data_IF_492525350393
#
_entry.id   IF_492525350393
#
_cell.length_a   1.000
_cell.length_b   1.000
_cell.length_c   1.000
_cell.angle_alpha   90.00
_cell.angle_beta   90.00
_cell.angle_gamma   90.00
#
_symmetry.space_group_name_H-M   'P 1'
#
loop_
_entity.id
_entity.type
_entity.pdbx_description
1 polymer ?
#
# COMPACT_ATOMS: atom_id res chain seq x y z
N UNK A 1 -7.48 -9.91 4.23
CA UNK A 1 -8.06 -8.90 4.47
C UNK A 1 -6.22 -8.17 4.42
N UNK A 2 -6.20 -7.18 3.23
CA UNK A 2 -4.86 -6.97 3.31
C UNK A 2 -4.51 -5.60 3.88
N UNK A 3 -3.17 -5.28 4.58
CA UNK A 3 -2.83 -4.20 5.52
C UNK A 3 -1.84 -3.32 4.20
N UNK A 4 -2.32 -2.24 3.81
CA UNK A 4 -1.55 -1.67 2.68
C UNK A 4 -1.35 -0.26 3.12
N UNK A 5 0.33 0.00 2.61
CA UNK A 5 1.04 1.49 3.51
C UNK A 5 1.17 2.28 2.34
N UNK A 6 0.92 3.67 2.34
CA UNK A 6 1.35 4.34 1.05
C UNK A 6 2.31 5.87 1.61
N UNK A 7 2.96 6.15 0.32
CA UNK A 7 3.89 7.31 0.79
C UNK A 7 5.29 6.94 1.63
N UNK A 8 5.61 5.41 1.66
CA UNK A 8 7.09 5.50 2.04
C UNK A 8 7.49 5.05 0.70
N UNK A 9 9.51 4.86 0.88
CA UNK A 9 10.16 4.46 2.12
C UNK A 9 10.21 5.66 2.82
N UNK A 10 10.57 5.39 4.31
CA UNK A 10 11.24 6.77 4.89
C UNK A 10 12.04 5.54 6.09
N UNK A 11 13.08 6.05 7.17
CA UNK A 11 13.91 5.57 7.77
C UNK A 11 13.24 6.44 9.27
N UNK A 12 11.85 6.80 9.30
CA UNK A 12 11.12 7.20 10.48
C UNK A 12 9.97 6.00 10.96
N UNK A 13 9.13 6.15 9.98
CA UNK A 13 7.68 5.65 10.32
C UNK A 13 7.76 4.11 9.19
N UNK A 14 8.37 4.22 8.44
CA UNK A 14 8.32 2.88 7.37
C UNK A 14 8.88 1.21 8.48
N UNK A 15 10.16 1.86 9.26
CA UNK A 15 10.68 1.00 10.60
C UNK A 15 9.91 0.16 11.31
N UNK A 16 8.84 0.88 11.68
CA UNK A 16 8.71 1.49 12.92
C UNK A 16 6.84 0.41 12.68
N UNK A 17 6.42 0.71 11.42
CA UNK A 17 5.25 0.04 11.47
C UNK A 17 5.93 -1.91 10.53
N UNK A 18 6.82 -1.77 10.00
CA UNK A 18 7.53 -3.34 9.88
C UNK A 18 7.43 -3.67 11.43
N UNK A 19 8.27 -3.29 12.15
CA UNK A 19 7.95 -3.46 13.53
C UNK A 19 6.64 -4.34 14.46
N UNK A 20 5.80 -3.38 13.82
CA UNK A 20 4.55 -3.37 14.37
C UNK A 20 3.50 -4.80 13.38
N UNK A 21 4.45 -5.23 12.37
CA UNK A 21 3.88 -6.10 11.35
C UNK A 21 4.79 -7.59 12.26
N UNK A 22 5.76 -7.37 12.41
CA UNK A 22 6.52 -8.59 13.19
C UNK A 22 5.73 -8.61 14.16
N UNK A 23 5.80 -7.43 15.40
CA UNK A 23 5.31 -7.95 16.52
C UNK A 23 3.40 -8.74 16.70
N UNK A 24 3.32 -8.90 15.42
CA UNK A 24 1.94 -9.73 15.40
C UNK A 24 1.84 -10.74 14.21
N UNK A 25 3.17 -11.30 13.99
CA UNK A 25 3.17 -11.62 13.38
C UNK A 25 2.43 -11.68 11.99
N UNK A 26 2.05 -10.58 11.00
CA UNK A 26 1.29 -10.48 9.56
C UNK A 26 2.58 -9.89 8.94
N UNK A 27 1.84 -9.60 7.94
CA UNK A 27 2.67 -9.30 6.32
C UNK A 27 1.75 -7.85 6.10
N UNK A 28 2.35 -6.80 4.96
CA UNK A 28 1.35 -6.11 4.77
C UNK A 28 1.86 -5.86 2.73
N UNK A 29 1.38 -4.94 2.13
CA UNK A 29 1.72 -4.58 0.86
C UNK A 29 2.27 -2.74 1.38
N UNK A 30 3.48 -2.20 0.69
CA UNK A 30 3.69 -1.02 0.91
C UNK A 30 3.44 -0.42 -0.60
N UNK A 31 3.18 0.76 -1.14
CA UNK A 31 3.18 1.46 -2.19
C UNK A 31 4.21 2.53 -1.99
N UNK A 32 5.03 2.18 -2.75
CA UNK A 32 6.25 3.23 -2.58
C UNK A 32 6.75 4.40 -3.75
N UNK A 33 6.49 5.58 -3.21
CA UNK A 33 6.53 6.99 -3.65
C UNK A 33 8.60 6.84 -4.62
N UNK A 34 8.47 6.72 -5.76
CA UNK A 34 9.69 6.79 -6.30
C UNK A 34 10.88 7.84 -5.62
N UNK A 35 10.59 8.88 -5.62
CA UNK A 35 11.60 9.86 -5.00
C UNK A 35 11.83 9.70 -3.29
N UNK A 36 11.27 9.04 -2.91
CA UNK A 36 11.28 8.74 -1.86
C UNK A 36 12.47 7.51 -1.47
N UNK A 37 12.89 6.74 -2.59
CA UNK A 37 14.05 5.30 -2.52
C UNK A 37 14.98 6.32 -2.96
N UNK A 38 15.62 6.39 -1.73
CA UNK A 38 17.46 6.74 -1.35
C UNK A 38 17.75 5.82 -0.79
N UNK A 39 19.29 5.59 -0.81
CA UNK A 39 20.39 4.31 -0.22
C UNK A 39 19.62 4.03 1.20
N UNK A 40 19.40 5.02 2.15
CA UNK A 40 18.95 4.25 3.55
C UNK A 40 17.46 3.59 3.45
N UNK A 41 16.94 4.53 2.43
CA UNK A 41 15.01 4.29 3.24
C UNK A 41 15.19 2.70 1.76
N UNK A 42 15.82 2.68 0.89
CA UNK A 42 15.76 1.50 0.09
C UNK A 42 16.05 0.08 1.00
N UNK A 43 17.02 0.67 2.04
CA UNK A 43 17.27 -0.19 2.91
C UNK A 43 15.86 -0.97 3.71
N UNK A 44 15.28 -0.22 4.02
CA UNK A 44 14.23 -0.62 5.21
C UNK A 44 13.27 -1.30 3.95
N UNK A 45 13.04 -0.46 2.95
CA UNK A 45 11.89 -1.56 1.79
C UNK A 45 12.09 -2.71 1.38
N UNK A 46 13.62 -3.02 1.56
CA UNK A 46 14.61 -4.08 1.57
C UNK A 46 14.27 -5.21 2.73
N UNK A 47 14.26 -4.77 3.89
CA UNK A 47 14.05 -5.45 5.12
C UNK A 47 12.59 -5.52 5.29
N UNK A 48 11.58 -4.62 4.86
CA UNK A 48 9.80 -5.03 4.63
C UNK A 48 9.47 -6.63 3.77
N UNK A 49 10.81 -6.52 2.66
CA UNK A 49 10.16 -7.13 1.14
C UNK A 49 10.91 -8.60 1.52
N UNK A 50 12.18 -8.53 2.14
CA UNK A 50 12.67 -9.94 3.08
C UNK A 50 11.82 -10.41 4.44
N UNK A 51 10.97 -9.44 4.59
CA UNK A 51 9.96 -10.05 6.10
C UNK A 51 9.01 -10.93 5.19
N UNK A 52 8.63 -10.71 3.95
CA UNK A 52 7.62 -11.06 3.53
C UNK A 52 6.35 -9.95 3.30
N UNK A 53 6.83 -9.06 2.95
CA UNK A 53 5.90 -8.10 2.74
C UNK A 53 5.71 -7.62 1.13
N UNK A 54 4.84 -7.49 0.73
CA UNK A 54 4.98 -7.07 -0.66
C UNK A 54 5.18 -5.43 -1.18
N UNK A 55 6.17 -5.39 -2.46
CA UNK A 55 6.46 -3.79 -2.30
C UNK A 55 5.58 -3.56 -3.79
N UNK A 56 5.33 -2.35 -3.83
CA UNK A 56 3.93 -1.92 -4.36
C UNK A 56 4.66 -0.94 -5.33
N UNK A 57 3.80 -0.22 -6.18
CA UNK A 57 3.99 1.25 -6.68
C UNK A 57 3.02 2.09 -6.79
N UNK A 58 3.79 3.67 -6.42
CA UNK A 58 2.68 4.78 -5.86
C UNK A 58 3.24 5.97 -6.34
N UNK A 59 3.77 5.68 -8.11
CA UNK A 59 4.56 6.55 -9.01
C UNK A 59 5.69 7.52 -8.64
N UNK A 60 6.45 8.04 -9.48
CA UNK A 60 7.83 8.27 -8.88
C UNK A 60 7.34 10.02 -8.05
N UNK A 61 6.50 10.66 -8.58
CA UNK A 61 6.67 11.91 -7.71
C UNK A 61 5.63 12.63 -6.67
N UNK A 62 4.54 11.38 -6.64
CA UNK A 62 3.17 11.39 -5.84
C UNK A 62 2.33 12.47 -6.27
N UNK A 63 2.52 13.10 -7.81
CA UNK A 63 1.74 14.31 -8.52
C UNK A 63 0.17 13.65 -8.88
N UNK A 64 -0.58 14.54 -8.84
CA UNK A 64 -1.55 14.07 -9.96
C UNK A 64 -1.68 13.93 -11.41
N UNK A 65 -1.69 12.61 -11.39
CA UNK A 65 -1.39 12.20 -12.85
C UNK A 65 -2.31 12.39 -14.12
N UNK A 66 -3.81 12.40 -13.61
CA UNK A 66 -4.71 13.03 -14.62
C UNK A 66 -4.61 13.93 -15.45
N UNK A 67 -3.55 14.61 -14.70
CA UNK A 67 -3.28 16.15 -15.71
C UNK A 67 -2.21 15.57 -16.70
N UNK A 68 -1.10 14.64 -16.77
CA UNK A 68 -0.10 14.28 -16.79
C UNK A 68 0.05 13.72 -18.84
N UNK A 69 0.78 13.63 -19.23
CA UNK A 69 0.64 13.45 -20.84
C UNK A 69 0.83 11.29 -20.66
N UNK A 70 0.82 10.49 -21.79
CA UNK A 70 0.96 9.47 -21.38
C UNK A 70 2.04 9.22 -21.20
N UNK A 71 3.71 9.61 -21.59
CA UNK A 71 4.44 10.05 -21.62
C UNK A 71 5.31 10.24 -19.93
N UNK A 72 4.58 11.35 -20.03
CA UNK A 72 5.28 11.06 -18.42
C UNK A 72 4.70 10.22 -17.04
N UNK A 73 3.46 9.74 -17.71
CA UNK A 73 2.64 8.58 -17.05
C UNK A 73 3.26 7.33 -16.55
N UNK A 74 3.70 6.91 -18.04
CA UNK A 74 4.98 5.75 -18.24
C UNK A 74 6.41 6.10 -17.33
N UNK A 75 7.13 7.30 -17.77
CA UNK A 75 8.14 7.69 -17.16
C UNK A 75 7.56 7.52 -14.93
N UNK A 76 6.57 8.12 -14.49
CA UNK A 76 6.30 7.74 -13.27
C UNK A 76 6.78 6.09 -13.02
N UNK A 77 6.20 5.92 -13.89
CA UNK A 77 5.94 3.98 -13.38
C UNK A 77 7.01 3.54 -13.54
N UNK A 78 7.77 3.81 -14.92
CA UNK A 78 8.90 2.74 -15.17
C UNK A 78 10.17 3.10 -14.17
N UNK A 79 10.11 4.20 -13.90
CA UNK A 79 11.54 4.70 -12.59
C UNK A 79 11.02 3.89 -11.45
N UNK A 80 9.87 4.21 -10.73
CA UNK A 80 9.60 3.40 -9.59
C UNK A 80 9.14 1.88 -9.61
N UNK A 81 9.29 1.68 -10.73
CA UNK A 81 9.53 0.05 -11.00
C UNK A 81 10.99 -0.39 -11.19
N UNK A 82 11.57 0.47 -11.56
CA UNK A 82 13.05 -0.09 -12.05
C UNK A 82 14.13 -0.23 -10.29
N UNK A 83 13.80 0.94 -9.18
CA UNK A 83 14.05 1.08 -7.89
C UNK A 83 13.29 0.05 -6.84
N UNK A 84 11.97 -0.38 -7.31
CA UNK A 84 11.45 -1.99 -6.79
C UNK A 84 12.12 -2.76 -7.35
N UNK A 85 12.58 -3.36 -8.30
CA UNK A 85 13.28 -4.34 -8.87
C UNK A 85 14.64 -4.33 -8.25
N UNK A 86 15.26 -3.34 -8.06
CA UNK A 86 16.59 -2.81 -7.57
C UNK A 86 16.66 -3.34 -5.60
N UNK A 87 15.77 -2.76 -5.06
CA UNK A 87 15.41 -3.40 -4.01
C UNK A 87 15.11 -4.26 -3.71
N UNK A 88 14.13 -5.68 -4.21
CA UNK A 88 13.56 -6.66 -4.44
C UNK A 88 14.62 -7.87 -5.34
N UNK A 89 15.61 -7.68 -5.54
CA UNK A 89 16.57 -8.63 -6.23
C UNK A 89 15.93 -8.80 -8.00
N UNK A 90 14.83 -8.09 -8.39
CA UNK A 90 14.56 -8.22 -9.79
C UNK A 90 12.89 -8.38 -9.48
N UNK A 91 12.11 -8.54 -8.49
CA UNK A 91 11.33 -8.84 -8.44
C UNK A 91 10.38 -7.54 -9.27
N UNK A 92 9.28 -7.67 -10.26
CA UNK A 92 8.72 -6.51 -10.68
C UNK A 92 7.02 -6.18 -9.50
N UNK A 93 7.00 -4.88 -9.38
CA UNK A 93 5.64 -4.57 -8.54
C UNK A 93 4.56 -5.55 -9.64
N UNK A 94 3.67 -6.01 -9.29
CA UNK A 94 2.32 -6.08 -9.75
C UNK A 94 0.79 -4.82 -9.78
N UNK A 95 1.04 -4.39 -8.76
CA UNK A 95 -0.20 -3.26 -8.53
C UNK A 95 0.29 -2.03 -8.24
N UNK A 96 -0.10 -0.88 -8.11
CA UNK A 96 -0.36 0.59 -8.78
C UNK A 96 -1.41 1.07 -7.74
N UNK A 97 -1.47 2.04 -6.47
CA UNK A 97 -1.88 3.19 -6.05
C UNK A 97 -1.88 4.30 -7.04
N UNK A 98 -2.86 4.83 -7.40
CA UNK A 98 -3.01 6.27 -7.88
C UNK A 98 -2.94 7.08 -6.92
N UNK A 99 -1.93 8.64 -6.92
CA UNK A 99 -1.83 9.44 -5.57
C UNK A 99 -3.07 9.87 -5.43
N UNK A 100 -3.33 10.13 -4.71
CA UNK A 100 -4.66 11.07 -4.23
C UNK A 100 -6.25 10.26 -4.55
N UNK A 101 -5.73 8.86 -5.37
CA UNK A 101 -6.89 7.71 -5.69
C UNK A 101 -7.78 8.69 -7.04
N UNK A 102 -6.71 9.91 -7.76
CA UNK A 102 -7.26 10.39 -8.96
C UNK A 102 -6.58 9.88 -10.49
N UNK A 103 -7.76 9.80 -10.91
CA UNK A 103 -7.86 8.64 -12.31
C UNK A 103 -8.37 9.60 -13.18
N UNK A 104 -7.56 9.32 -14.47
CA UNK A 104 -8.19 8.92 -15.97
C UNK A 104 -7.93 7.98 -16.52
N UNK A 105 -9.07 8.00 -17.94
CA UNK A 105 -9.29 6.50 -18.95
C UNK A 105 -7.73 6.53 -19.27
N UNK A 106 -7.05 7.16 -20.24
CA UNK A 106 -5.68 6.93 -20.74
C UNK A 106 -4.82 6.02 -18.99
N UNK A 107 -4.86 6.57 -17.90
CA UNK A 107 -4.18 5.87 -17.26
C UNK A 107 -4.38 3.75 -17.25
N UNK A 108 -5.40 4.01 -17.56
CA UNK A 108 -5.39 2.11 -17.39
C UNK A 108 -5.03 1.62 -18.56
N UNK A 109 -4.49 2.87 -19.86
CA UNK A 109 -4.35 1.76 -21.29
C UNK A 109 -2.82 2.04 -20.92
N UNK A 110 -1.91 3.05 -20.12
CA UNK A 110 -0.43 3.75 -20.31
C UNK A 110 0.29 2.55 -19.33
N UNK A 111 -0.64 2.42 -17.97
CA UNK A 111 -0.13 1.62 -16.85
C UNK A 111 -0.61 -0.15 -16.74
N UNK A 112 0.45 -1.01 -16.83
CA UNK A 112 0.14 -2.01 -16.76
C UNK A 112 0.01 -3.10 -15.94
N UNK A 113 -0.59 -2.58 -14.60
CA UNK A 113 -0.28 -2.99 -13.50
C UNK A 113 -1.59 -3.29 -13.24
N UNK A 114 -1.92 -3.76 -12.02
CA UNK A 114 -3.66 -3.37 -11.21
C UNK A 114 -3.72 -2.93 -10.36
N UNK A 115 -4.96 -1.66 -10.59
CA UNK A 115 -5.04 -0.49 -9.71
C UNK A 115 -5.58 -0.62 -8.48
N UNK A 116 -5.30 -0.28 -7.78
CA UNK A 116 -5.59 -0.84 -6.37
C UNK A 116 -5.95 0.59 -5.42
N UNK A 117 -7.22 0.52 -4.87
CA UNK A 117 -7.41 1.77 -3.88
C UNK A 117 -7.51 1.46 -2.58
N UNK A 118 -8.49 1.13 -2.15
CA UNK A 118 -8.14 0.62 -0.67
C UNK A 118 -9.58 1.37 0.33
N UNK A 119 -9.76 0.95 1.62
CA UNK A 119 -10.79 1.62 2.31
C UNK A 119 -10.09 1.89 3.63
N UNK A 120 -9.81 3.42 3.66
CA UNK A 120 -9.04 3.96 4.52
C UNK A 120 -9.72 4.96 5.90
N UNK A 121 -8.98 5.43 6.72
CA UNK A 121 -9.76 5.96 7.49
C UNK A 121 -9.19 7.30 7.99
N UNK A 122 -8.37 7.92 6.79
CA UNK A 122 -8.49 9.27 7.08
C UNK A 122 -7.07 9.82 7.29
N UNK A 123 -5.85 8.55 7.71
CA UNK A 123 -5.05 8.72 8.57
C UNK A 123 -3.64 9.79 8.26
N UNK A 124 -4.07 10.66 7.51
CA UNK A 124 -3.39 11.23 6.55
C UNK A 124 -3.72 12.94 7.32
N UNK A 125 -4.96 12.73 8.24
CA UNK A 125 -5.28 14.05 8.74
C UNK A 125 -4.77 13.92 10.41
N UNK A 126 -3.94 14.90 11.06
CA UNK A 126 -3.00 14.96 12.63
C UNK A 126 -4.41 14.90 13.17
N UNK A 127 -5.63 15.76 12.91
CA UNK A 127 -6.54 15.88 13.47
C UNK A 127 -7.48 14.41 14.43
N UNK A 128 -7.24 13.32 13.47
CA UNK A 128 -7.54 12.38 13.60
C UNK A 128 -6.63 11.66 14.34
N UNK A 129 -7.48 10.67 15.99
CA UNK A 129 -6.46 10.04 16.66
C UNK A 129 -6.43 8.73 16.63
N UNK A 130 -5.48 7.93 16.92
CA UNK A 130 -4.86 6.75 16.81
C UNK A 130 -6.53 5.60 17.02
N UNK A 131 -7.30 6.01 18.24
CA UNK A 131 -8.35 5.56 18.34
C UNK A 131 -9.26 5.50 17.06
N UNK A 132 -9.59 6.37 16.81
CA UNK A 132 -10.52 6.78 15.79
C UNK A 132 -10.01 6.33 14.37
N UNK A 133 -8.77 6.48 14.16
CA UNK A 133 -8.33 5.50 12.81
C UNK A 133 -8.57 3.87 13.01
N UNK A 134 -8.32 3.76 14.27
CA UNK A 134 -8.43 2.26 14.53
C UNK A 134 -10.21 1.59 14.63
N UNK A 135 -10.85 2.24 15.19
CA UNK A 135 -12.46 2.07 14.79
C UNK A 135 -12.77 2.53 13.74
N UNK A 136 -12.48 4.14 12.95
CA UNK A 136 -12.79 3.36 11.27
C UNK A 136 -12.98 2.37 10.47
N UNK A 137 -11.65 1.43 10.72
CA UNK A 137 -10.86 0.45 10.02
C UNK A 137 -11.65 -0.68 10.25
N UNK A 138 -11.98 -0.74 11.71
CA UNK A 138 -12.35 -1.83 12.33
C UNK A 138 -14.07 -2.27 11.82
N UNK A 139 -14.60 -1.05 11.73
CA UNK A 139 -15.96 -0.82 11.57
C UNK A 139 -16.61 -1.23 10.28
N UNK A 140 -15.88 -0.90 9.42
CA UNK A 140 -15.88 -1.23 7.68
C UNK A 140 -15.06 -2.61 7.38
N UNK A 141 -14.29 -2.79 8.44
CA UNK A 141 -13.72 -4.37 7.93
C UNK A 141 -14.95 -5.75 7.06
N UNK A 142 -14.20 -6.33 6.03
CA UNK A 142 -15.28 -7.32 5.63
C UNK A 142 -13.92 -8.22 5.17
N UNK A 143 -14.26 -9.52 4.32
CA UNK A 143 -13.82 -10.07 3.79
C UNK A 143 -13.45 -9.37 2.29
N UNK A 144 -12.28 -10.08 2.21
CA UNK A 144 -11.88 -9.39 0.70
C UNK A 144 -11.47 -7.87 0.62
N UNK A 145 -11.28 -7.06 1.69
CA UNK A 145 -11.05 -5.87 1.71
C UNK A 145 -9.54 -5.71 1.86
N UNK A 146 -9.50 -4.61 1.36
CA UNK A 146 -8.13 -3.47 1.50
C UNK A 146 -8.13 -2.59 2.17
N UNK A 147 -7.26 -2.50 3.23
CA UNK A 147 -7.14 -1.58 4.00
C UNK A 147 -6.03 -0.42 3.81
N UNK A 148 -6.58 0.85 3.46
CA UNK A 148 -5.38 1.53 3.13
C UNK A 148 -5.11 2.61 4.22
N UNK A 149 -3.82 2.71 4.94
CA UNK A 149 -3.22 3.73 5.23
C UNK A 149 -2.19 4.15 4.69
N UNK A 150 -1.26 4.58 5.72
CA UNK A 150 0.22 5.42 5.12
C UNK A 150 1.09 5.30 5.78
N UNK A 151 2.41 4.97 5.79
CA UNK A 151 3.80 5.28 6.33
C UNK A 151 4.40 6.59 6.25
N UNK A 152 3.77 7.51 6.06
CA UNK A 152 4.63 8.54 5.74
C UNK A 152 4.97 9.00 6.76
N UNK A 153 6.47 10.07 6.70
CA UNK A 153 6.93 9.98 7.86
C UNK A 153 6.40 10.78 8.47
N UNK A 154 6.74 10.77 9.88
CA UNK A 154 5.99 11.47 11.03
C UNK A 154 4.81 10.73 11.82
N UNK A 155 3.77 9.72 11.38
CA UNK A 155 2.80 9.11 11.13
C UNK A 155 2.54 8.70 11.91
N UNK A 156 3.01 8.93 12.96
CA UNK A 156 3.47 7.91 14.44
C UNK A 156 1.56 7.37 14.89
N UNK A 157 0.81 8.12 14.66
CA UNK A 157 -0.73 7.88 15.20
C UNK A 157 -1.10 6.49 14.47
N UNK A 158 -0.96 6.56 13.25
CA UNK A 158 -0.85 5.34 12.09
C UNK A 158 -0.52 4.08 13.04
N UNK A 159 1.42 4.32 13.53
CA UNK A 159 1.49 3.07 14.10
C UNK A 159 0.87 2.97 15.43
N UNK A 160 0.57 3.43 15.91
CA UNK A 160 -0.07 3.24 17.61
C UNK A 160 -1.88 2.49 16.91
N UNK A 161 -1.69 2.73 15.80
CA UNK A 161 -3.32 2.58 15.63
C UNK A 161 -3.29 0.79 15.13
N UNK A 162 -2.28 0.33 14.42
CA UNK A 162 -1.93 -0.62 13.75
C UNK A 162 -1.73 -1.78 15.25
N UNK A 163 -1.89 -1.24 16.48
CA UNK A 163 -1.70 -2.45 17.27
C UNK A 163 -2.99 -2.97 17.71
N UNK A 164 -4.15 -1.90 17.85
CA UNK A 164 -5.19 -2.34 17.94
C UNK A 164 -5.99 -3.17 16.71
N UNK A 165 -5.87 -2.33 15.20
CA UNK A 165 -6.28 -2.68 14.22
C UNK A 165 -5.95 -4.33 14.04
N UNK A 166 -4.76 -4.42 14.44
CA UNK A 166 -4.30 -5.82 14.10
C UNK A 166 -4.93 -6.96 14.91
N UNK A 167 -4.84 -6.60 16.50
CA UNK A 167 -5.62 -7.41 17.67
C UNK A 167 -6.77 -7.86 17.39
N UNK A 168 -7.65 -6.79 17.17
CA UNK A 168 -9.09 -7.06 17.15
C UNK A 168 -9.38 -7.93 15.66
N UNK A 169 -8.82 -7.38 14.35
CA UNK A 169 -9.29 -8.05 13.53
C UNK A 169 -9.06 -9.59 13.42
N UNK A 170 -7.91 -10.06 13.83
CA UNK A 170 -7.43 -11.37 14.25
C UNK A 170 -8.64 -11.93 15.40
N UNK A 171 -8.79 -11.05 16.59
CA UNK A 171 -9.90 -11.54 17.53
C UNK A 171 -11.76 -11.83 16.64
N UNK A 172 -11.78 -11.30 15.72
CA UNK A 172 -12.62 -11.37 14.57
C UNK A 172 -12.70 -12.52 13.51
N UNK A 173 -11.61 -12.99 13.77
CA UNK A 173 -11.20 -14.13 12.57
C UNK A 173 -10.53 -13.91 11.41
N UNK A 174 -10.22 -12.62 11.38
CA UNK A 174 -9.58 -12.21 10.03
C UNK A 174 -8.34 -12.28 9.50
N UNK A 175 -7.52 -13.02 8.62
CA UNK A 175 -6.31 -13.06 8.43
C UNK A 175 -5.33 -11.97 7.31
N UNK A 176 -4.49 -12.10 7.74
CA UNK A 176 -4.16 -10.29 7.28
C UNK A 176 -2.48 -11.11 6.26
N UNK A 177 -2.98 -10.61 5.19
CA UNK A 177 -2.26 -11.13 3.43
C UNK A 177 -1.59 -10.09 2.59
N UNK A 178 -0.69 -10.61 2.01
CA UNK A 178 -0.34 -9.39 0.85
C UNK A 178 -1.41 -9.17 0.27
N UNK A 179 -1.54 -8.31 -0.65
CA UNK A 179 -2.37 -7.79 -1.85
C UNK A 179 -2.32 -8.88 -2.97
N UNK A 180 -1.32 -9.77 -3.62
CA UNK A 180 -0.72 -10.68 -4.23
C UNK A 180 -1.68 -11.79 -3.72
N UNK A 181 -1.64 -12.32 -1.81
CA UNK A 181 -2.02 -13.28 -1.29
C UNK A 181 -3.24 -13.42 -1.16
N UNK A 182 -4.19 -12.00 -1.14
CA UNK A 182 -5.61 -12.06 -0.85
C UNK A 182 -6.09 -12.21 -2.31
N UNK A 183 -5.51 -11.45 -3.41
CA UNK A 183 -6.34 -12.43 -4.89
C UNK A 183 -5.96 -13.76 -5.40
N UNK A 184 -5.08 -14.14 -4.74
CA UNK A 184 -4.74 -15.73 -4.50
C UNK A 184 -5.59 -16.80 -3.81
N UNK A 185 -5.88 -16.46 -2.57
CA UNK A 185 -6.67 -16.80 -1.78
C UNK A 185 -8.21 -16.48 -1.90
N UNK A 186 -8.61 -15.31 -2.68
CA UNK A 186 -9.96 -15.18 -2.74
C UNK A 186 -10.62 -15.55 -4.11
N UNK A 187 -9.08 -16.64 -5.09
CA UNK A 187 -9.27 -17.18 -6.70
C UNK A 187 -9.82 -16.17 -7.43
N UNK A 188 -9.47 -14.81 -7.17
CA UNK A 188 -10.33 -14.06 -8.36
C UNK A 188 -8.84 -13.43 -9.28
N UNK A 189 -9.03 -13.00 -10.61
CA UNK A 189 -7.76 -12.44 -11.26
C UNK A 189 -8.42 -11.15 -11.45
N UNK A 190 -7.58 -10.34 -11.56
CA UNK A 190 -7.45 -8.81 -11.54
C UNK A 190 -7.52 -8.52 -12.89
N UNK A 191 -8.90 -7.69 -12.81
CA UNK A 191 -9.43 -7.31 -14.26
C UNK A 191 -8.62 -6.02 -14.58
N UNK A 192 -8.82 -5.97 -16.02
CA UNK A 192 -8.38 -4.57 -16.93
C UNK A 192 -9.53 -3.46 -16.24
N UNK A 193 -9.24 -2.15 -15.99
CA UNK A 193 -9.90 -1.06 -15.77
C UNK A 193 -10.37 -1.16 -14.38
N UNK A 194 -10.20 -1.78 -13.75
CA UNK A 194 -11.07 -2.08 -12.16
C UNK A 194 -9.73 -1.48 -11.53
N UNK A 195 -10.90 -0.76 -10.35
CA UNK A 195 -9.51 -0.31 -9.15
C UNK A 195 -10.39 -0.92 -8.29
N UNK A 196 -9.34 -1.36 -7.07
CA UNK A 196 -9.73 -2.81 -6.04
C UNK A 196 -9.61 -1.96 -4.67
N UNK A 197 -10.79 -2.11 -4.31
CA UNK A 197 -10.91 -1.45 -2.74
C UNK A 197 -11.43 -2.87 -2.00
N UNK A 198 -11.98 -3.74 -2.80
CA UNK A 198 -12.09 -5.43 -2.05
C UNK A 198 -12.47 -6.24 -3.27
N UNK A 199 -11.79 -7.01 -3.15
CA UNK A 199 -11.61 -8.35 -4.44
C UNK A 199 -12.67 -8.96 -4.27
N UNK A 200 -13.13 -9.72 -3.36
CA UNK A 200 -14.40 -9.84 -3.68
C UNK A 200 -16.27 -9.59 -4.37
N UNK A 201 -15.51 -8.00 -3.68
CA UNK A 201 -16.70 -6.97 -4.77
C UNK A 201 -16.74 -5.85 -5.46
N UNK A 202 -15.60 -6.02 -5.87
CA UNK A 202 -15.56 -4.76 -7.16
C UNK A 202 -14.87 -5.38 -8.38
#
# INVERSE_FOLDING_TARGET
IALTFDDGPNTVTTPQVLEMLKKHNVTGSFFLVGDNINEESARIARECFEYGCEICNHSRTHSAMPQQTSEEIKTEIEYTNDKIKQITGGVAPKFFRPPYIALCDSMYDDIPLTFICGNGAEDWLDEISAEERSKRIIDQAQNGMIILLHDMEGNFRTVQALDTIIQELKRQGYTFVTVSDLFAKCKITPRKRVIYSNVLTD
#
